data_IF_589492766416
#
_entry.id   IF_589492766416
#
_cell.length_a   1.000
_cell.length_b   1.000
_cell.length_c   1.000
_cell.angle_alpha   90.00
_cell.angle_beta   90.00
_cell.angle_gamma   90.00
#
_symmetry.space_group_name_H-M   'P 1'
#
loop_
_entity.id
_entity.type
_entity.pdbx_description
1 polymer ?
#
# COMPACT_ATOMS: atom_id res chain seq x y z
N UNK A 1 -3.96 3.99 12.70
CA UNK A 1 -4.50 5.26 11.51
C UNK A 1 -3.25 5.65 11.10
N UNK A 2 -2.98 6.26 9.70
CA UNK A 2 -1.67 6.57 9.07
C UNK A 2 -2.43 7.98 8.79
N UNK A 3 -1.18 8.96 9.16
CA UNK A 3 -1.31 10.39 9.12
C UNK A 3 -1.91 10.92 7.68
N UNK A 4 -2.69 11.81 7.12
CA UNK A 4 -3.03 12.43 6.36
C UNK A 4 -2.13 12.81 5.45
N UNK A 5 -2.65 12.78 3.95
CA UNK A 5 -1.37 13.44 3.04
C UNK A 5 -1.64 14.82 2.81
N UNK A 6 -0.47 15.59 3.41
CA UNK A 6 -0.74 17.12 3.14
C UNK A 6 -0.07 17.66 2.32
N UNK A 7 -0.44 18.67 1.74
CA UNK A 7 0.13 19.56 0.51
C UNK A 7 0.33 20.80 1.36
N UNK A 8 1.20 21.74 1.32
CA UNK A 8 0.93 23.72 1.13
C UNK A 8 1.82 24.11 0.46
N UNK A 9 0.71 25.31 -0.28
CA UNK A 9 1.40 25.99 -0.96
C UNK A 9 1.39 27.31 -0.91
N UNK A 10 2.21 28.09 -2.16
CA UNK A 10 1.91 29.51 -2.29
C UNK A 10 1.20 29.92 -3.16
N UNK A 11 -0.08 30.26 -2.64
CA UNK A 11 -1.14 30.59 -4.04
C UNK A 11 -1.61 31.85 -3.59
N UNK A 12 -0.68 32.87 -4.96
CA UNK A 12 -1.64 34.33 -4.80
C UNK A 12 -0.87 34.98 -3.49
N UNK A 13 0.36 34.61 -3.51
CA UNK A 13 1.47 34.81 -1.99
C UNK A 13 0.42 34.51 -0.91
N UNK A 14 -0.50 33.65 -0.57
CA UNK A 14 -0.90 33.23 1.16
C UNK A 14 -0.66 31.80 0.57
N UNK A 15 -0.34 31.39 1.96
CA UNK A 15 0.00 29.84 1.74
C UNK A 15 -1.20 28.99 2.01
N UNK A 16 -1.71 27.71 1.22
CA UNK A 16 -2.72 27.01 1.70
C UNK A 16 -2.26 25.65 1.83
N UNK A 17 -3.05 24.99 2.59
CA UNK A 17 -2.49 23.57 2.94
C UNK A 17 -3.69 22.79 1.96
N UNK A 18 -3.38 21.85 1.45
CA UNK A 18 -4.60 20.34 1.10
C UNK A 18 -4.24 19.46 1.71
N UNK A 19 -5.10 18.90 2.32
CA UNK A 19 -5.32 17.34 3.26
C UNK A 19 -6.15 16.07 1.93
N UNK A 20 -5.54 15.24 2.24
CA UNK A 20 -6.28 13.97 1.70
C UNK A 20 -6.32 13.26 2.32
N UNK A 21 -7.89 12.78 3.00
CA UNK A 21 -7.78 11.30 3.60
C UNK A 21 -7.91 10.40 3.46
N UNK A 22 -8.11 10.30 2.14
CA UNK A 22 -8.17 8.81 1.28
C UNK A 22 -7.56 9.03 -0.18
N UNK A 23 -6.57 7.88 -0.23
CA UNK A 23 -6.23 8.11 -1.74
C UNK A 23 -6.27 6.50 -2.57
N UNK A 24 -7.09 6.13 -3.55
CA UNK A 24 -6.88 4.80 -4.04
C UNK A 24 -5.36 4.61 -3.95
N UNK A 25 -5.45 3.09 -3.47
CA UNK A 25 -4.41 2.34 -3.69
C UNK A 25 -3.43 2.42 -4.92
N UNK A 26 -3.81 2.39 -6.31
CA UNK A 26 -3.81 2.23 -7.49
C UNK A 26 -2.59 3.16 -8.12
N UNK A 27 -2.17 4.53 -6.82
CA UNK A 27 -1.38 5.69 -7.64
C UNK A 27 -0.41 5.09 -7.11
N UNK A 28 -0.25 3.47 -6.01
CA UNK A 28 1.02 3.35 -5.52
C UNK A 28 1.80 2.61 -6.78
N UNK A 29 1.12 2.32 -7.87
CA UNK A 29 1.49 1.42 -9.14
C UNK A 29 2.44 2.62 -10.08
N UNK A 30 1.94 4.01 -10.10
CA UNK A 30 2.40 5.30 -10.59
C UNK A 30 3.38 5.83 -9.64
N UNK A 31 3.41 5.90 -8.60
CA UNK A 31 4.48 6.27 -7.46
C UNK A 31 5.74 5.19 -7.40
N UNK A 32 5.51 3.84 -7.73
CA UNK A 32 6.45 2.86 -7.73
C UNK A 32 7.80 2.91 -9.18
N UNK A 33 6.71 3.55 -10.29
CA UNK A 33 7.24 3.51 -11.41
C UNK A 33 8.18 4.87 -11.36
N UNK A 34 7.95 6.02 -10.53
CA UNK A 34 8.80 7.06 -10.78
C UNK A 34 10.03 6.78 -9.44
N UNK A 35 10.35 5.90 -8.94
CA UNK A 35 11.48 5.65 -7.70
C UNK A 35 11.74 4.53 -8.42
N UNK A 36 12.11 3.91 -9.15
CA UNK A 36 12.13 2.45 -9.32
C UNK A 36 13.81 2.08 -9.29
N UNK A 37 14.25 1.41 -7.91
CA UNK A 37 15.41 1.41 -7.98
C UNK A 37 15.97 0.01 -8.81
N UNK A 38 17.01 -0.14 -8.78
CA UNK A 38 17.82 -1.56 -10.08
C UNK A 38 18.04 -2.48 -9.26
N UNK A 39 17.09 -3.75 -9.52
CA UNK A 39 16.87 -4.67 -8.51
C UNK A 39 16.40 -6.08 -9.24
N UNK A 40 16.52 -6.92 -8.58
CA UNK A 40 16.15 -8.30 -9.23
C UNK A 40 13.97 -8.72 -9.15
N UNK A 41 13.39 -8.04 -8.44
CA UNK A 41 12.63 -7.98 -8.82
C UNK A 41 11.76 -6.38 -8.35
N UNK A 42 10.99 -6.04 -8.99
CA UNK A 42 10.51 -4.79 -9.00
C UNK A 42 9.57 -4.64 -7.73
N UNK A 43 9.40 -3.63 -6.98
CA UNK A 43 8.53 -3.62 -5.72
C UNK A 43 7.39 -3.42 -6.27
N UNK A 44 6.62 -3.17 -7.52
CA UNK A 44 5.58 -2.91 -8.40
C UNK A 44 4.97 -4.28 -8.65
N UNK A 45 5.82 -5.01 -9.07
CA UNK A 45 5.40 -6.81 -9.63
C UNK A 45 5.06 -7.33 -8.29
N UNK A 46 6.27 -7.12 -6.81
CA UNK A 46 5.39 -7.99 -5.87
C UNK A 46 4.02 -7.18 -5.35
N UNK A 47 3.47 -6.15 -5.44
CA UNK A 47 2.12 -5.68 -5.09
C UNK A 47 1.15 -6.41 -5.69
N UNK A 48 1.71 -6.53 -7.08
CA UNK A 48 0.14 -7.19 -7.95
C UNK A 48 0.21 -8.30 -7.88
N UNK A 49 1.17 -9.00 -7.55
CA UNK A 49 1.27 -10.71 -7.11
C UNK A 49 0.13 -10.68 -5.73
N UNK A 50 0.23 -9.78 -4.61
CA UNK A 50 -0.18 -9.87 -3.04
C UNK A 50 -1.35 -9.27 -3.23
N UNK A 51 -1.85 -8.23 -4.13
CA UNK A 51 -3.63 -8.25 -4.93
C UNK A 51 -4.14 -9.30 -5.21
N UNK A 52 -3.27 -9.77 -6.22
CA UNK A 52 -4.38 -11.11 -7.39
C UNK A 52 -4.33 -12.03 -6.48
N UNK A 53 -3.18 -12.85 -5.60
CA UNK A 53 -3.71 -13.62 -4.42
C UNK A 53 -5.00 -13.07 -3.48
N UNK A 54 -4.82 -12.01 -3.21
CA UNK A 54 -6.07 -11.57 -2.27
C UNK A 54 -7.20 -12.06 -2.86
N UNK A 55 -7.17 -11.63 -3.82
CA UNK A 55 -8.70 -10.94 -4.89
C UNK A 55 -9.05 -12.59 -4.71
N UNK A 56 -8.42 -13.87 -5.27
CA UNK A 56 -8.90 -15.16 -5.50
C UNK A 56 -8.56 -15.68 -4.08
N UNK A 57 -8.58 -15.33 -2.82
CA UNK A 57 -8.56 -16.26 -1.38
C UNK A 57 -10.45 -15.31 -1.03
N UNK A 58 -10.64 -14.38 -1.58
CA UNK A 58 -12.30 -14.37 -1.71
C UNK A 58 -13.35 -14.96 -2.13
N UNK A 59 -14.25 -15.58 -1.52
CA UNK A 59 -15.47 -16.46 -2.31
C UNK A 59 -16.61 -15.29 -3.40
N UNK A 60 -16.56 -13.96 -2.47
CA UNK A 60 -17.26 -12.99 -2.87
C UNK A 60 -16.48 -12.40 -4.13
N UNK A 61 -17.33 -12.31 -5.68
CA UNK A 61 -17.68 -11.82 -6.70
C UNK A 61 -17.15 -10.87 -6.81
N UNK A 62 -17.22 -9.83 -6.24
CA UNK A 62 -17.43 -7.96 -5.91
C UNK A 62 -15.49 -7.75 -5.29
N UNK A 63 -14.75 -8.89 -4.87
CA UNK A 63 -13.54 -8.48 -4.54
C UNK A 63 -12.76 -8.78 -5.43
N UNK A 64 -12.42 -8.07 -6.38
CA UNK A 64 -11.19 -8.23 -7.83
C UNK A 64 -10.25 -7.55 -7.20
N UNK A 65 -9.07 -7.15 -8.06
CA UNK A 65 -8.15 -6.93 -8.01
C UNK A 65 -8.13 -5.07 -8.43
N UNK A 66 -9.01 -4.56 -9.21
CA UNK A 66 -9.42 -3.43 -9.43
C UNK A 66 -9.73 -2.45 -8.06
N UNK A 67 -10.95 -3.34 -7.55
CA UNK A 67 -11.69 -3.05 -6.26
C UNK A 67 -11.25 -3.05 -4.99
N UNK A 68 -10.02 -3.86 -5.09
CA UNK A 68 -9.04 -4.15 -4.03
C UNK A 68 -7.76 -2.55 -4.34
N UNK A 69 -7.52 -2.40 -5.34
CA UNK A 69 -6.73 -1.09 -5.78
C UNK A 69 -7.56 0.21 -5.74
N UNK A 70 -8.64 0.32 -6.17
CA UNK A 70 -9.76 1.37 -6.32
C UNK A 70 -10.27 1.91 -4.52
N UNK A 71 -10.27 0.51 -3.82
CA UNK A 71 -11.13 0.41 -2.45
C UNK A 71 -9.71 0.66 -1.26
N UNK A 72 -9.09 0.60 -1.63
CA UNK A 72 -8.31 0.50 -0.09
C UNK A 72 -7.27 1.73 -0.19
N UNK A 73 -7.05 2.31 1.01
CA UNK A 73 -6.01 3.20 0.79
C UNK A 73 -4.37 3.28 0.62
N UNK A 74 -3.55 3.97 -0.12
CA UNK A 74 -2.70 3.85 -0.18
C UNK A 74 -1.77 4.27 0.92
N UNK A 75 -2.50 5.23 1.71
CA UNK A 75 -1.18 5.30 2.72
C UNK A 75 -1.29 4.33 3.90
N UNK A 76 -2.33 3.05 3.96
CA UNK A 76 -2.37 1.72 5.31
C UNK A 76 -1.85 0.67 4.06
N UNK A 77 -1.71 0.78 2.56
CA UNK A 77 -2.23 -0.35 1.58
C UNK A 77 -1.23 -1.72 2.06
N UNK A 78 -0.29 -1.37 2.17
CA UNK A 78 1.42 -2.40 2.49
C UNK A 78 1.14 -3.42 3.82
N UNK A 79 0.32 -1.97 4.99
CA UNK A 79 0.31 -2.64 6.30
C UNK A 79 -0.86 -3.44 6.23
N UNK A 80 -2.01 -3.60 4.82
CA UNK A 80 -3.36 -4.00 5.43
C UNK A 80 -3.10 -5.41 4.51
N UNK A 81 -2.52 -5.58 3.10
CA UNK A 81 -2.16 -6.84 2.49
C UNK A 81 -1.22 -7.50 3.64
N UNK A 82 -0.64 -7.36 4.24
CA UNK A 82 1.00 -7.57 4.99
C UNK A 82 -0.14 -8.25 6.26
N UNK A 83 -0.64 -7.41 7.27
CA UNK A 83 -1.75 -8.42 8.12
C UNK A 83 -2.35 -9.45 7.46
N UNK A 84 -3.06 -9.36 6.04
CA UNK A 84 -4.61 -10.38 5.37
C UNK A 84 -3.47 -11.94 4.94
N UNK A 85 -2.34 -11.27 4.60
CA UNK A 85 -0.88 -12.55 4.52
C UNK A 85 -0.49 -13.18 5.62
N UNK A 86 -0.41 -12.44 7.07
CA UNK A 86 0.05 -13.31 7.66
C UNK A 86 -1.35 -14.10 8.77
N UNK A 87 -2.43 -13.57 8.65
CA UNK A 87 -3.62 -14.13 9.00
C UNK A 87 -3.53 -15.42 8.19
N UNK A 88 -3.29 -15.70 6.75
CA UNK A 88 -3.74 -16.67 6.26
C UNK A 88 -2.56 -17.72 6.43
N UNK A 89 -1.19 -16.89 6.03
CA UNK A 89 -0.01 -17.99 6.42
C UNK A 89 -0.35 -18.54 7.90
N UNK A 90 -1.27 -18.17 8.76
CA UNK A 90 -0.80 -18.65 10.27
C UNK A 90 0.12 -17.90 11.01
N UNK A 91 0.70 -17.03 10.58
CA UNK A 91 1.78 -15.69 11.09
C UNK A 91 1.54 -15.23 12.24
N UNK A 92 1.65 -15.00 13.59
CA UNK A 92 1.04 -14.19 14.61
C UNK A 92 2.59 -13.08 14.18
N UNK A 93 2.07 -11.70 13.70
CA UNK A 93 2.40 -10.71 13.89
C UNK A 93 3.33 -10.12 14.93
N UNK A 94 3.05 -10.78 16.29
CA UNK A 94 4.06 -10.17 17.52
C UNK A 94 5.20 -11.81 17.35
N UNK A 95 5.48 -12.30 16.09
CA UNK A 95 6.40 -13.30 16.76
C UNK A 95 6.74 -13.68 15.25
N UNK A 96 6.84 -12.36 14.34
CA UNK A 96 7.88 -12.04 12.77
C UNK A 96 9.22 -11.24 13.58
N UNK A 97 9.96 -11.99 14.22
CA UNK A 97 11.32 -11.46 14.21
C UNK A 97 11.65 -10.70 13.01
N UNK A 98 11.78 -9.17 13.31
CA UNK A 98 12.50 -8.07 12.17
C UNK A 98 14.23 -8.61 12.38
N UNK A 99 14.73 -8.82 11.50
CA UNK A 99 16.29 -9.33 11.39
C UNK A 99 16.82 -8.33 12.41
N UNK A 100 17.66 -8.91 13.20
CA UNK A 100 18.16 -8.04 13.80
C UNK A 100 19.29 -6.50 13.48
N UNK A 101 18.61 -5.44 13.43
CA UNK A 101 20.04 -4.45 13.25
C UNK A 101 20.69 -4.66 13.09
N UNK A 102 22.04 -5.10 12.26
CA UNK A 102 23.07 -4.94 12.61
C UNK A 102 23.87 -3.61 13.28
N UNK A 103 24.35 -3.66 14.29
CA UNK A 103 25.18 -2.38 14.89
C UNK A 103 25.98 -2.02 13.91
#
# INVERSE_FOLDING_TARGET
MSEPLKLTLLIKGKKKTFVEDFIPANVIIGALDLIDFEGEKSIRDMYNERVHFIADVFTDKAVTEDTIWDGLNALTFGDTLENILNQIAGVDPKNVKTEPKND
#
